data_IF_353383317601
#
_entry.id   IF_353383317601
#
_cell.length_a   1.000
_cell.length_b   1.000
_cell.length_c   1.000
_cell.angle_alpha   90.00
_cell.angle_beta   90.00
_cell.angle_gamma   90.00
#
_symmetry.space_group_name_H-M   'P 1'
#
loop_
_entity.id
_entity.type
_entity.pdbx_description
1 polymer ?
#
# COMPACT_ATOMS: atom_id res chain seq x y z
N UNK A 1 -23.13 -16.05 21.37
CA UNK A 1 -23.52 -14.75 21.39
C UNK A 1 -22.11 -14.42 20.04
N UNK A 2 -21.20 -14.28 20.23
CA UNK A 2 -20.06 -14.40 18.90
C UNK A 2 -20.99 -14.59 17.74
N UNK A 3 -21.30 -15.47 17.20
CA UNK A 3 -22.12 -15.73 15.66
C UNK A 3 -23.35 -15.31 15.44
N UNK A 4 -23.94 -15.37 16.77
CA UNK A 4 -25.05 -14.16 16.46
C UNK A 4 -24.98 -12.80 15.86
N UNK A 5 -23.52 -12.20 16.58
CA UNK A 5 -23.61 -10.77 16.00
C UNK A 5 -23.24 -10.75 15.00
N UNK A 6 -21.94 -11.48 14.58
CA UNK A 6 -21.79 -11.80 13.51
C UNK A 6 -22.87 -11.87 12.29
N UNK A 7 -23.64 -12.32 12.06
CA UNK A 7 -24.66 -13.16 11.60
C UNK A 7 -25.40 -11.51 10.94
N UNK A 8 -26.01 -11.26 12.45
CA UNK A 8 -26.62 -9.50 12.15
C UNK A 8 -25.89 -8.36 11.79
N UNK A 9 -24.39 -8.22 12.51
CA UNK A 9 -23.98 -7.54 11.36
C UNK A 9 -23.50 -7.46 9.59
N UNK A 10 -23.53 -9.27 9.47
CA UNK A 10 -23.75 -9.51 8.02
C UNK A 10 -24.48 -9.18 7.25
N UNK A 11 -25.65 -9.11 7.92
CA UNK A 11 -26.97 -8.78 7.61
C UNK A 11 -27.53 -7.24 7.64
N UNK A 12 -26.75 -6.54 8.34
CA UNK A 12 -27.09 -5.12 8.24
C UNK A 12 -26.07 -4.68 7.22
N UNK A 13 -24.53 -5.06 7.07
CA UNK A 13 -23.78 -4.75 5.78
C UNK A 13 -24.46 -4.99 4.39
N UNK A 14 -25.42 -6.76 4.37
CA UNK A 14 -25.81 -6.14 2.84
C UNK A 14 -27.39 -5.54 2.68
N UNK A 15 -28.18 -5.22 3.54
CA UNK A 15 -28.97 -4.04 3.35
C UNK A 15 -28.39 -2.88 2.86
N UNK A 16 -27.41 -2.51 3.52
CA UNK A 16 -26.65 -1.29 3.20
C UNK A 16 -26.34 -1.26 1.63
N UNK A 17 -25.86 -2.43 1.74
CA UNK A 17 -25.11 -2.67 0.31
C UNK A 17 -26.27 -2.75 -0.84
N UNK A 18 -27.54 -3.18 -0.45
CA UNK A 18 -28.72 -3.58 -1.96
C UNK A 18 -29.01 -1.73 -1.51
N UNK A 19 -29.18 -0.92 -0.55
CA UNK A 19 -29.22 0.00 -0.68
C UNK A 19 -28.19 0.84 -1.54
N UNK A 20 -27.30 1.15 -1.42
CA UNK A 20 -26.16 1.13 -2.07
C UNK A 20 -26.20 1.11 -3.44
N UNK A 21 -25.96 -0.04 -3.76
CA UNK A 21 -26.58 -0.43 -5.30
C UNK A 21 -27.72 -0.28 -5.92
N UNK A 22 -28.64 0.59 -5.24
CA UNK A 22 -29.38 1.17 -5.83
C UNK A 22 -29.26 2.84 -6.29
N UNK A 23 -28.53 3.29 -5.92
CA UNK A 23 -27.68 4.68 -5.79
C UNK A 23 -26.31 4.35 -6.78
N UNK A 24 -25.73 3.44 -6.71
CA UNK A 24 -24.82 2.99 -7.92
C UNK A 24 -24.95 2.60 -8.65
N UNK A 25 -25.94 2.26 -9.54
CA UNK A 25 -27.05 1.99 -10.82
C UNK A 25 -27.17 2.71 -11.01
N UNK A 26 -28.14 3.87 -10.44
CA UNK A 26 -28.63 4.99 -10.84
C UNK A 26 -27.31 6.08 -11.14
N UNK A 27 -26.68 6.00 -11.04
CA UNK A 27 -25.09 6.38 -10.91
C UNK A 27 -24.37 6.18 -12.41
N UNK A 28 -24.66 4.99 -12.47
CA UNK A 28 -23.71 4.04 -13.49
C UNK A 28 -24.14 4.80 -14.60
N UNK A 29 -25.64 5.10 -15.12
CA UNK A 29 -26.61 5.13 -16.01
C UNK A 29 -26.29 6.70 -15.92
N UNK A 30 -26.61 7.45 -15.39
CA UNK A 30 -25.94 8.82 -15.59
C UNK A 30 -24.28 9.00 -16.04
N UNK A 31 -23.46 8.22 -15.33
CA UNK A 31 -22.06 8.59 -15.76
C UNK A 31 -21.52 7.47 -17.40
N UNK A 32 -22.20 6.39 -17.63
CA UNK A 32 -21.84 6.12 -18.83
C UNK A 32 -21.67 6.87 -19.86
N UNK A 33 -23.02 7.49 -20.16
CA UNK A 33 -23.28 8.45 -21.14
C UNK A 33 -22.48 9.64 -21.21
N UNK A 34 -21.90 10.04 -19.87
CA UNK A 34 -21.24 11.17 -19.67
C UNK A 34 -20.27 10.85 -19.95
N UNK A 35 -19.80 9.51 -19.93
CA UNK A 35 -17.81 9.18 -20.37
C UNK A 35 -17.83 9.32 -21.70
N UNK A 36 -18.42 9.22 -22.84
CA UNK A 36 -18.77 9.83 -24.25
C UNK A 36 -17.93 11.09 -24.45
N UNK A 37 -18.27 12.32 -23.72
CA UNK A 37 -18.16 13.81 -23.44
C UNK A 37 -16.44 13.80 -22.75
N UNK A 38 -15.57 13.94 -23.16
CA UNK A 38 -14.53 14.43 -22.97
C UNK A 38 -14.11 15.22 -21.74
N UNK A 39 -15.13 16.20 -21.69
CA UNK A 39 -14.74 16.96 -20.40
C UNK A 39 -15.68 16.82 -18.92
N UNK A 40 -16.86 15.79 -19.41
CA UNK A 40 -16.73 15.17 -18.15
C UNK A 40 -16.52 14.14 -17.46
N UNK A 41 -15.61 13.54 -18.32
CA UNK A 41 -15.17 12.23 -17.60
C UNK A 41 -14.29 12.56 -16.18
N UNK A 42 -13.78 13.55 -16.06
CA UNK A 42 -13.28 13.55 -14.44
C UNK A 42 -14.08 13.90 -13.34
N UNK A 43 -15.63 14.50 -13.66
CA UNK A 43 -16.54 14.20 -12.72
C UNK A 43 -17.04 12.89 -12.57
N UNK A 44 -17.06 12.23 -13.62
CA UNK A 44 -17.56 10.33 -13.56
C UNK A 44 -16.67 9.73 -12.89
N UNK A 45 -14.83 10.33 -12.59
CA UNK A 45 -14.09 10.17 -12.35
C UNK A 45 -14.37 9.58 -10.67
N UNK A 46 -14.58 11.42 -10.41
CA UNK A 46 -14.69 11.50 -8.94
C UNK A 46 -15.72 11.14 -8.49
N UNK A 47 -16.86 11.10 -8.78
CA UNK A 47 -17.73 10.47 -7.69
C UNK A 47 -17.93 9.04 -8.02
N UNK A 48 -17.22 8.50 -8.87
CA UNK A 48 -17.30 6.52 -8.84
C UNK A 48 -15.84 6.41 -7.74
N UNK A 49 -14.98 7.39 -7.74
CA UNK A 49 -13.94 7.24 -6.43
C UNK A 49 -14.74 7.37 -5.51
N UNK A 50 -15.56 8.77 -4.86
CA UNK A 50 -16.19 8.65 -4.14
C UNK A 50 -17.54 7.54 -3.17
N UNK A 51 -17.97 6.82 -4.54
CA UNK A 51 -18.85 5.92 -3.85
C UNK A 51 -18.05 4.29 -3.68
N UNK A 52 -16.65 4.47 -4.54
CA UNK A 52 -15.79 3.29 -4.19
C UNK A 52 -15.20 3.10 -2.75
N UNK A 53 -15.21 4.51 -2.05
CA UNK A 53 -14.60 5.11 -0.97
C UNK A 53 -15.14 4.48 0.49
N UNK A 54 -16.78 4.72 0.00
CA UNK A 54 -17.83 4.86 0.73
C UNK A 54 -18.12 3.01 0.89
N UNK A 55 -18.03 2.46 -0.02
CA UNK A 55 -18.19 0.56 0.10
C UNK A 55 -17.13 0.41 0.25
N UNK A 56 -15.41 0.50 0.36
CA UNK A 56 -14.51 0.48 1.11
C UNK A 56 -14.63 0.66 2.61
N UNK A 57 -15.14 1.77 3.67
CA UNK A 57 -15.61 1.52 4.50
C UNK A 57 -16.49 0.73 4.88
N UNK A 58 -17.89 0.50 3.97
CA UNK A 58 -18.64 -0.66 4.42
C UNK A 58 -18.01 -2.04 4.61
N UNK A 59 -17.70 -2.21 3.42
CA UNK A 59 -17.13 -3.17 3.49
C UNK A 59 -16.09 -4.12 4.70
N UNK A 60 -15.39 -2.82 4.73
CA UNK A 60 -14.08 -2.58 6.00
C UNK A 60 -15.10 -3.29 7.29
N UNK A 61 -15.96 -2.65 7.53
CA UNK A 61 -17.27 -2.40 9.10
C UNK A 61 -17.62 -3.43 9.17
N UNK A 62 -18.39 -4.37 8.23
CA UNK A 62 -19.75 -4.76 8.17
C UNK A 62 -19.20 -6.15 7.75
N UNK A 63 -18.84 -6.25 6.57
CA UNK A 63 -18.35 -7.49 6.12
C UNK A 63 -16.45 -8.16 6.52
N UNK A 64 -15.79 -7.47 7.42
CA UNK A 64 -14.98 -7.71 7.67
C UNK A 64 -13.48 -7.86 6.64
N UNK A 65 -13.46 -7.14 5.68
CA UNK A 65 -12.49 -7.00 4.67
C UNK A 65 -11.91 -6.23 4.99
N UNK A 66 -10.41 -6.45 4.28
CA UNK A 66 -8.76 -5.64 4.81
C UNK A 66 -8.24 -4.72 3.50
N UNK A 67 -9.56 -3.95 2.87
CA UNK A 67 -9.03 -3.49 1.83
C UNK A 67 -8.32 -2.13 2.12
N UNK A 68 -6.87 -2.22 1.43
CA UNK A 68 -5.64 -1.23 1.80
C UNK A 68 -6.96 0.08 1.21
N UNK A 69 -6.36 1.29 1.36
CA UNK A 69 -6.65 2.57 0.51
C UNK A 69 -5.59 2.88 -0.87
N UNK A 70 -6.60 2.08 -1.48
CA UNK A 70 -5.26 2.15 -3.44
C UNK A 70 -6.57 1.89 -4.45
N UNK A 71 -6.55 3.39 -4.49
CA UNK A 71 -7.54 3.81 -5.99
C UNK A 71 -7.27 3.46 -7.35
N UNK A 72 -7.17 1.99 -8.11
CA UNK A 72 -6.39 1.93 -9.44
C UNK A 72 -7.92 2.81 -10.56
N UNK A 73 -7.01 4.03 -10.70
CA UNK A 73 -8.21 4.98 -11.14
C UNK A 73 -8.83 4.66 -12.52
N UNK A 74 -8.27 3.59 -13.28
CA UNK A 74 -9.07 2.75 -14.80
C UNK A 74 -9.96 1.66 -14.16
N UNK A 75 -9.85 0.96 -12.88
CA UNK A 75 -10.51 -0.25 -12.23
C UNK A 75 -12.08 0.52 -11.63
N UNK A 76 -11.90 1.77 -11.08
CA UNK A 76 -12.73 2.20 -10.05
C UNK A 76 -14.30 2.26 -11.12
N UNK A 77 -14.62 2.23 -12.19
CA UNK A 77 -15.45 2.99 -12.44
C UNK A 77 -16.00 1.04 -13.02
N UNK A 78 -14.82 0.10 -13.33
CA UNK A 78 -15.81 -1.21 -13.63
C UNK A 78 -16.18 -2.03 -12.23
N UNK A 79 -15.17 -1.40 -11.18
CA UNK A 79 -15.64 -1.99 -9.88
C UNK A 79 -17.23 -1.07 -9.91
N UNK A 80 -17.07 -0.13 -9.45
CA UNK A 80 -18.75 0.24 -9.29
C UNK A 80 -20.12 -0.31 -9.79
N UNK A 81 -19.41 -0.27 -11.42
CA UNK A 81 -20.50 -0.85 -12.42
C UNK A 81 -20.97 -2.80 -12.22
N UNK A 82 -19.41 -3.49 -11.51
CA UNK A 82 -20.14 -5.06 -10.89
C UNK A 82 -20.62 -5.26 -9.72
N UNK A 83 -19.98 -3.95 -9.24
CA UNK A 83 -20.84 -3.91 -7.47
C UNK A 83 -22.30 -3.44 -7.35
N UNK A 84 -22.93 -2.34 -8.70
CA UNK A 84 -23.92 -2.35 -8.84
C UNK A 84 -24.61 -3.35 -8.99
N UNK A 85 -24.22 -4.12 -10.03
CA UNK A 85 -25.43 -5.82 -10.67
C UNK A 85 -25.08 -6.73 -9.38
N UNK A 86 -23.95 -6.62 -8.83
CA UNK A 86 -24.12 -7.82 -7.47
C UNK A 86 -24.72 -7.28 -6.20
N UNK A 87 -24.71 -5.87 -5.99
CA UNK A 87 -26.11 -5.51 -4.92
C UNK A 87 -27.11 -5.68 -5.38
N UNK A 88 -27.81 -5.55 -6.62
CA UNK A 88 -28.64 -5.65 -7.05
C UNK A 88 -29.69 -6.93 -7.42
N UNK A 89 -28.54 -7.68 -7.52
CA UNK A 89 -28.57 -9.55 -7.29
C UNK A 89 -29.42 -10.09 -6.05
N UNK A 90 -28.58 -9.14 -4.61
CA UNK A 90 -28.65 -9.22 -3.38
C UNK A 90 -30.00 -8.41 -2.86
N UNK A 91 -30.31 -7.24 -3.36
CA UNK A 91 -31.14 -6.86 -3.23
C UNK A 91 -32.47 -7.62 -3.78
N UNK A 92 -32.22 -8.02 -4.97
CA UNK A 92 -33.50 -9.06 -5.37
C UNK A 92 -33.80 -10.01 -4.69
N UNK A 93 -32.81 -10.94 -4.36
CA UNK A 93 -33.11 -11.88 -3.18
C UNK A 93 -33.70 -11.62 -1.83
N UNK A 94 -33.23 -10.40 -1.87
CA UNK A 94 -34.22 -9.71 -0.25
C UNK A 94 -35.30 -9.80 -0.68
N UNK A 95 -35.76 -8.91 -1.69
CA UNK A 95 -37.21 -8.97 -2.34
C UNK A 95 -37.93 -10.14 -2.15
N UNK A 96 -37.32 -10.85 -2.59
CA UNK A 96 -38.01 -12.65 -2.67
C UNK A 96 -38.44 -13.29 -1.62
N UNK A 97 -37.15 -12.89 -1.04
CA UNK A 97 -37.53 -14.00 0.52
C UNK A 97 -38.53 -12.97 1.24
N UNK A 98 -38.83 -11.44 1.34
CA UNK A 98 -39.53 -10.67 1.70
C UNK A 98 -40.94 -10.80 1.45
N UNK A 99 -41.40 -11.65 0.06
CA UNK A 99 -42.51 -11.62 -0.53
C UNK A 99 -43.07 -13.08 0.05
N UNK A 100 -41.86 -14.00 0.42
CA UNK A 100 -42.10 -15.13 0.48
C UNK A 100 -42.20 -15.33 2.20
N UNK A 101 -42.05 -14.45 3.04
CA UNK A 101 -42.60 -14.21 4.26
C UNK A 101 -43.73 -13.87 4.59
N UNK A 102 -43.80 -12.86 3.51
CA UNK A 102 -45.31 -12.56 3.73
C UNK A 102 -46.49 -13.39 2.95
N UNK A 103 -46.54 -13.77 2.08
CA UNK A 103 -47.28 -15.08 1.78
C UNK A 103 -47.51 -16.27 2.96
N UNK A 104 -45.69 -16.70 3.47
CA UNK A 104 -46.37 -17.31 4.58
C UNK A 104 -46.90 -17.38 5.90
N UNK A 105 -46.86 -15.80 6.16
CA UNK A 105 -47.71 -15.19 6.94
C UNK A 105 -48.74 -14.90 6.84
N UNK A 106 -49.69 -14.30 5.81
CA UNK A 106 -51.09 -14.65 5.48
C UNK A 106 -51.57 -15.79 5.25
N UNK A 107 -50.60 -17.24 4.86
CA UNK A 107 -51.08 -18.51 4.51
C UNK A 107 -51.62 -18.94 6.39
N UNK A 108 -50.72 -18.36 7.53
CA UNK A 108 -50.66 -18.66 8.73
C UNK A 108 -51.85 -18.09 9.38
N UNK A 109 -51.68 -16.61 9.22
CA UNK A 109 -52.69 -15.36 9.67
C UNK A 109 -54.11 -15.50 9.17
N UNK A 110 -54.61 -15.99 7.82
CA UNK A 110 -56.09 -15.52 7.30
C UNK A 110 -56.61 -16.85 7.26
N UNK A 111 -56.48 -17.78 8.34
CA UNK A 111 -58.03 -18.39 8.83
C UNK A 111 -57.82 -19.61 8.00
N UNK A 112 -56.77 -20.22 7.08
CA UNK A 112 -56.42 -21.19 6.51
C UNK A 112 -57.04 -22.39 6.49
N UNK A 113 -57.75 -22.43 7.57
CA UNK A 113 -58.82 -23.59 8.76
C UNK A 113 -59.96 -23.53 7.30
N UNK A 114 -60.55 -22.90 7.33
CA UNK A 114 -61.85 -22.67 6.92
C UNK A 114 -62.17 -22.49 5.26
N UNK A 115 -60.75 -22.76 4.43
CA UNK A 115 -60.81 -22.56 3.23
C UNK A 115 -60.40 -23.72 2.28
N UNK A 116 -59.50 -24.62 2.74
CA UNK A 116 -58.55 -25.67 2.20
C UNK A 116 -58.44 -26.39 2.69
N UNK A 117 -59.03 -27.94 2.09
CA UNK A 117 -59.73 -29.38 2.63
C UNK A 117 -57.78 -29.82 3.03
N UNK A 118 -57.18 -29.53 3.67
CA UNK A 118 -55.87 -29.82 4.51
C UNK A 118 -55.68 -31.19 4.34
N UNK A 119 -54.42 -31.62 4.06
CA UNK A 119 -54.12 -33.40 4.11
C UNK A 119 -53.29 -33.39 5.53
N UNK A 120 -52.87 -33.96 6.36
CA UNK A 120 -52.43 -34.04 7.66
C UNK A 120 -50.99 -34.20 7.08
N UNK A 121 -50.52 -34.00 5.81
CA UNK A 121 -48.98 -33.75 5.46
C UNK A 121 -48.31 -32.59 4.86
N UNK A 122 -49.74 -31.81 4.91
CA UNK A 122 -49.41 -30.03 4.13
C UNK A 122 -48.93 -29.18 4.73
N UNK A 123 -48.69 -29.53 6.29
CA UNK A 123 -48.11 -28.71 7.17
C UNK A 123 -46.65 -28.88 7.45
N UNK A 124 -46.01 -30.68 7.14
CA UNK A 124 -44.87 -30.79 6.79
C UNK A 124 -44.04 -30.80 5.53
N UNK A 125 -44.65 -30.19 4.78
CA UNK A 125 -44.59 -29.91 3.33
C UNK A 125 -44.17 -28.39 3.49
N UNK A 126 -45.42 -27.97 4.09
CA UNK A 126 -44.84 -26.32 4.03
C UNK A 126 -44.04 -25.92 4.81
N UNK A 127 -43.31 -26.72 6.07
CA UNK A 127 -42.23 -26.19 6.49
C UNK A 127 -40.85 -26.85 6.05
N UNK A 128 -40.90 -27.69 5.29
CA UNK A 128 -39.88 -28.51 4.69
C UNK A 128 -39.39 -27.43 3.70
N UNK A 129 -40.60 -27.10 2.73
CA UNK A 129 -40.22 -25.46 1.72
C UNK A 129 -39.51 -24.41 2.64
N UNK A 130 -40.16 -24.29 3.83
CA UNK A 130 -39.86 -22.92 4.70
C UNK A 130 -38.46 -22.98 4.88
N UNK A 131 -37.91 -24.08 5.11
CA UNK A 131 -36.49 -24.52 5.88
C UNK A 131 -35.63 -24.15 4.47
N UNK A 132 -36.01 -25.38 3.24
CA UNK A 132 -35.52 -25.37 2.03
C UNK A 132 -34.90 -23.78 2.02
N UNK A 133 -36.16 -22.84 1.94
CA UNK A 133 -35.66 -21.30 1.23
C UNK A 133 -35.04 -20.42 1.88
N UNK A 134 -35.27 -20.64 3.15
CA UNK A 134 -34.51 -20.24 4.45
C UNK A 134 -32.85 -20.12 4.23
N UNK A 135 -32.53 -21.67 4.15
CA UNK A 135 -31.46 -22.63 3.71
C UNK A 135 -30.70 -21.70 2.37
N UNK A 136 -31.37 -21.82 1.22
CA UNK A 136 -31.17 -21.30 -0.23
C UNK A 136 -30.55 -19.86 0.22
N UNK A 137 -31.44 -18.94 1.23
CA UNK A 137 -31.23 -17.47 1.02
C UNK A 137 -29.90 -17.23 2.11
N UNK A 138 -30.07 -17.72 2.86
CA UNK A 138 -28.81 -17.90 3.77
C UNK A 138 -27.70 -18.43 2.66
N UNK A 139 -27.72 -19.24 1.90
CA UNK A 139 -26.10 -19.44 1.09
C UNK A 139 -26.02 -18.34 0.10
N UNK A 140 -27.04 -17.78 -0.48
CA UNK A 140 -26.87 -17.24 -1.48
C UNK A 140 -26.38 -15.70 -0.91
N UNK A 141 -26.92 -14.54 0.56
CA UNK A 141 -26.29 -14.08 1.13
C UNK A 141 -25.07 -13.96 1.57
N UNK A 142 -24.60 -15.26 1.94
CA UNK A 142 -23.20 -15.41 2.21
C UNK A 142 -22.17 -15.48 0.81
N UNK A 143 -22.59 -16.23 -0.06
CA UNK A 143 -22.09 -16.07 -1.30
C UNK A 143 -21.72 -14.56 -1.73
N UNK A 144 -23.02 -14.47 -1.64
CA UNK A 144 -22.43 -12.41 -2.43
C UNK A 144 -22.01 -11.91 -1.17
N UNK A 145 -21.93 -11.89 -0.01
CA UNK A 145 -21.25 -11.37 0.39
C UNK A 145 -19.66 -11.41 0.38
N UNK A 146 -19.09 -12.84 -0.09
CA UNK A 146 -18.11 -13.29 -0.46
C UNK A 146 -17.54 -12.37 -1.49
N UNK A 147 -18.50 -12.92 -2.71
CA UNK A 147 -18.41 -11.94 -4.45
C UNK A 147 -17.72 -10.35 -3.82
N UNK A 148 -19.00 -9.77 -2.96
CA UNK A 148 -18.16 -8.24 -2.35
C UNK A 148 -17.19 -8.14 -2.50
N UNK A 149 -16.46 -8.91 -1.30
CA UNK A 149 -15.66 -8.67 -0.95
C UNK A 149 -14.59 -9.10 -1.91
N UNK A 150 -14.48 -9.81 -2.67
CA UNK A 150 -13.61 -10.45 -3.97
C UNK A 150 -13.76 -8.98 -4.76
N UNK A 151 -15.00 -8.61 -5.36
CA UNK A 151 -14.54 -7.22 -5.90
C UNK A 151 -13.91 -6.26 -5.44
N UNK A 152 -14.15 -6.28 -4.16
CA UNK A 152 -13.41 -4.69 -3.81
C UNK A 152 -11.98 -5.10 -3.60
N UNK A 153 -11.80 -6.44 -3.23
CA UNK A 153 -10.44 -6.83 -3.42
C UNK A 153 -9.78 -6.67 -4.79
N UNK A 154 -10.36 -7.36 -5.81
CA UNK A 154 -9.82 -6.69 -7.00
C UNK A 154 -10.12 -5.25 -7.50
N UNK A 155 -10.76 -4.47 -7.58
CA UNK A 155 -10.95 -3.67 -7.68
C UNK A 155 -10.51 -1.78 -7.05
N UNK A 156 -10.36 -2.50 -5.96
CA UNK A 156 -9.77 -1.37 -4.80
C UNK A 156 -8.39 -1.35 -4.46
N UNK A 157 -7.36 -2.74 -5.21
CA UNK A 157 -6.23 -3.18 -4.73
C UNK A 157 -5.17 -1.78 -5.35
N UNK A 158 -4.11 -1.76 -4.61
CA UNK A 158 -3.21 -0.17 -5.08
C UNK A 158 -2.70 -0.83 -6.70
N UNK A 159 -2.90 0.29 -7.22
CA UNK A 159 -1.80 -0.23 -8.94
C UNK A 159 -0.64 -0.35 -8.81
N UNK A 160 -0.41 -1.46 -9.36
CA UNK A 160 1.13 -1.33 -9.50
C UNK A 160 2.22 0.04 -9.69
N UNK A 161 1.45 0.60 -10.03
CA UNK A 161 1.92 2.14 -10.03
C UNK A 161 2.27 3.00 -9.15
N UNK A 162 1.45 2.86 -8.31
CA UNK A 162 1.27 3.46 -6.72
C UNK A 162 2.10 2.57 -5.86
N UNK A 163 2.12 1.42 -6.00
CA UNK A 163 3.03 0.54 -5.22
C UNK A 163 4.83 1.27 -5.95
N UNK A 164 4.90 0.83 -6.89
CA UNK A 164 6.35 1.48 -7.49
C UNK A 164 6.77 3.14 -6.98
N UNK A 165 5.27 3.84 -6.98
CA UNK A 165 5.54 5.56 -6.75
C UNK A 165 5.94 5.24 -4.97
N UNK A 166 5.30 4.28 -4.19
CA UNK A 166 5.77 4.20 -3.18
C UNK A 166 6.99 3.47 -2.64
N UNK A 167 7.45 2.37 -3.45
CA UNK A 167 8.56 1.89 -3.54
C UNK A 167 10.00 3.10 -4.36
N UNK A 168 9.69 4.02 -4.98
CA UNK A 168 10.86 4.60 -5.63
C UNK A 168 10.90 6.14 -4.05
N UNK A 169 9.32 6.58 -3.90
CA UNK A 169 9.88 7.14 -2.45
C UNK A 169 10.66 7.09 -1.45
N UNK A 170 10.11 5.59 -1.20
CA UNK A 170 11.41 5.12 0.17
C UNK A 170 12.58 4.91 -0.81
N UNK A 171 12.88 4.27 -1.94
CA UNK A 171 14.51 4.40 -2.00
C UNK A 171 14.98 5.56 -2.00
N UNK A 172 14.22 6.83 -2.47
CA UNK A 172 14.93 8.23 -2.56
C UNK A 172 14.71 8.70 -1.08
N UNK A 173 14.13 8.40 -0.03
CA UNK A 173 14.51 8.38 1.18
C UNK A 173 15.33 7.82 1.47
N UNK A 174 15.83 6.84 1.51
CA UNK A 174 16.88 6.13 1.81
C UNK A 174 18.22 6.50 1.59
N UNK A 175 18.34 6.78 0.39
CA UNK A 175 19.38 7.52 -0.32
C UNK A 175 19.23 8.68 -0.35
N UNK A 176 18.30 9.31 0.53
CA UNK A 176 18.40 10.84 0.86
C UNK A 176 19.42 10.61 2.40
N UNK A 177 19.23 9.47 3.16
CA UNK A 177 19.95 9.44 4.66
C UNK A 177 21.15 8.72 4.29
N UNK A 178 21.43 7.89 3.18
CA UNK A 178 22.89 7.83 3.17
C UNK A 178 23.80 8.58 2.27
N UNK A 179 23.09 9.72 1.69
CA UNK A 179 23.94 10.66 1.39
C UNK A 179 24.51 11.90 2.72
N UNK A 180 23.32 12.02 2.96
CA UNK A 180 23.28 12.51 4.48
C UNK A 180 24.90 12.25 5.46
N UNK A 181 24.52 11.06 5.82
CA UNK A 181 25.39 10.34 6.67
C UNK A 181 26.88 10.15 5.81
N UNK A 182 26.96 10.20 4.43
CA UNK A 182 28.25 10.02 3.62
C UNK A 182 28.43 11.61 3.80
N UNK A 183 27.68 12.47 3.71
CA UNK A 183 28.32 13.99 3.40
C UNK A 183 28.90 14.57 5.13
N UNK A 184 27.88 13.56 6.28
CA UNK A 184 28.47 14.57 7.49
C UNK A 184 29.75 13.73 7.82
N UNK A 185 30.23 12.02 7.29
CA UNK A 185 31.24 11.85 7.32
C UNK A 185 32.89 12.28 6.46
N UNK A 186 32.15 12.45 5.63
CA UNK A 186 32.98 13.52 5.14
C UNK A 186 33.70 14.85 5.63
N UNK A 187 32.66 15.32 6.33
CA UNK A 187 33.16 16.69 6.80
C UNK A 187 33.99 16.41 8.39
N UNK A 188 33.63 15.61 8.85
CA UNK A 188 34.37 15.02 9.41
C UNK A 188 35.35 14.62 9.56
N UNK A 189 36.12 14.14 8.13
CA UNK A 189 37.07 13.86 7.96
C UNK A 189 38.18 14.84 7.39
N UNK A 190 37.19 15.76 6.97
CA UNK A 190 37.94 17.27 6.09
C UNK A 190 38.71 17.93 7.23
N UNK A 191 37.65 18.04 8.45
CA UNK A 191 37.75 18.87 9.63
C UNK A 191 39.40 18.10 10.46
N UNK A 192 38.73 16.63 10.74
CA UNK A 192 40.03 16.01 11.04
C UNK A 192 41.61 15.78 10.32
N UNK A 193 41.31 15.92 9.00
CA UNK A 193 42.44 16.04 8.24
C UNK A 193 43.09 17.20 8.26
N UNK A 194 42.30 18.15 8.02
CA UNK A 194 42.80 20.12 8.33
C UNK A 194 43.05 20.27 9.36
N UNK A 195 42.91 19.51 10.86
CA UNK A 195 43.71 20.12 11.98
C UNK A 195 44.50 19.24 12.10
N UNK A 196 44.81 18.19 12.09
CA UNK A 196 46.02 17.20 11.96
C UNK A 196 47.16 17.78 11.01
N UNK A 197 46.67 18.29 9.69
CA UNK A 197 47.67 19.00 9.00
C UNK A 197 48.14 20.34 9.44
N UNK A 198 47.12 20.60 9.92
CA UNK A 198 47.78 22.28 10.58
C UNK A 198 48.68 21.93 12.00
N UNK A 199 48.24 21.29 13.00
CA UNK A 199 49.18 21.13 14.37
C UNK A 199 50.39 20.51 13.99
N UNK A 200 50.13 19.62 12.81
CA UNK A 200 51.75 18.79 11.85
C UNK A 200 52.88 20.06 11.58
N UNK A 201 52.18 20.94 10.55
CA UNK A 201 53.13 22.41 10.18
C UNK A 201 53.44 23.49 10.88
N UNK A 202 52.64 23.63 12.02
CA UNK A 202 53.19 24.09 13.26
C UNK A 202 54.09 23.77 13.86
N UNK A 203 53.94 22.01 14.37
CA UNK A 203 55.79 21.76 15.23
C UNK A 203 56.64 21.53 14.34
N UNK A 204 56.52 21.40 12.92
CA UNK A 204 57.63 21.39 11.49
C UNK A 204 58.09 23.01 11.56
N UNK A 205 57.37 23.60 11.37
CA UNK A 205 58.09 24.50 11.45
C UNK A 205 58.51 24.85 12.83
N UNK A 206 58.09 24.89 14.07
CA UNK A 206 58.42 25.43 15.30
C UNK A 206 60.18 24.44 15.61
N UNK A 207 60.15 23.22 14.80
CA UNK A 207 61.29 22.27 14.96
C UNK A 207 62.76 23.39 13.76
N UNK A 208 62.12 23.84 12.64
CA UNK A 208 63.09 23.93 12.04
C UNK A 208 63.46 25.55 12.36
N UNK A 209 62.72 26.80 12.70
CA UNK A 209 62.97 27.76 13.73
C UNK A 209 64.13 27.63 15.31
N UNK A 210 63.77 26.72 15.22
CA UNK A 210 64.81 26.55 17.01
C UNK A 210 66.20 26.03 16.41
N UNK A 211 66.03 25.12 15.29
CA UNK A 211 67.18 24.52 14.52
C UNK A 211 67.95 25.77 13.73
N UNK A 212 67.53 26.97 13.03
CA UNK A 212 68.20 27.90 12.96
C UNK A 212 68.91 29.17 14.04
N UNK A 213 68.11 28.74 14.83
CA UNK A 213 68.69 29.94 15.91
C UNK A 213 69.79 28.92 16.96
N UNK A 214 70.61 27.51 16.76
CA UNK A 214 71.17 26.93 17.60
C UNK A 214 72.74 27.40 16.55
N UNK A 215 73.45 27.87 17.03
CA UNK A 215 75.20 27.80 17.05
C UNK A 215 75.94 26.35 17.11
N UNK A 216 75.08 25.28 17.49
CA UNK A 216 75.60 24.22 17.51
C UNK A 216 75.34 23.28 16.47
N UNK A 217 76.70 23.17 15.43
CA UNK A 217 76.15 22.16 14.49
C UNK A 217 75.67 20.90 14.76
N UNK A 218 76.15 20.13 15.65
CA UNK A 218 75.67 19.14 16.18
C UNK A 218 73.87 19.04 16.72
N UNK A 219 73.45 19.91 17.30
CA UNK A 219 72.45 20.40 18.14
C UNK A 219 71.52 20.78 16.91
N UNK A 220 71.57 21.18 15.88
CA UNK A 220 71.07 21.70 14.80
C UNK A 220 70.57 20.76 14.06
N UNK A 221 71.77 19.78 13.40
CA UNK A 221 71.73 18.50 12.94
C UNK A 221 70.53 17.37 13.28
N UNK A 222 70.26 17.55 14.85
CA UNK A 222 69.56 16.74 15.24
C UNK A 222 67.55 17.19 15.00
N UNK A 223 67.44 18.19 16.07
CA UNK A 223 66.64 18.65 14.78
C UNK A 223 66.02 19.20 13.22
N UNK A 224 67.08 18.76 12.25
CA UNK A 224 66.74 18.57 11.20
C UNK A 224 65.94 17.22 10.70
N UNK A 225 66.99 16.23 11.67
CA UNK A 225 66.53 14.89 11.10
C UNK A 225 65.09 14.74 12.45
N UNK A 226 65.05 15.33 13.05
CA UNK A 226 63.20 15.15 13.71
C UNK A 226 62.26 15.52 12.72
N UNK A 227 62.74 17.19 12.26
CA UNK A 227 61.55 17.46 11.28
C UNK A 227 61.41 17.02 10.48
N UNK A 228 62.38 15.80 9.56
CA UNK A 228 62.52 15.47 8.55
C UNK A 228 61.62 13.94 8.31
N UNK A 229 62.09 13.47 9.93
CA UNK A 229 60.86 12.20 9.93
C UNK A 229 59.58 12.44 10.47
N UNK A 230 59.32 13.53 11.22
CA UNK A 230 57.86 14.13 11.29
C UNK A 230 57.25 14.41 10.14
N UNK A 231 57.86 14.83 8.68
CA UNK A 231 57.54 15.22 7.52
C UNK A 231 57.04 13.58 7.21
N UNK A 232 57.90 12.84 6.92
CA UNK A 232 57.74 11.60 6.11
C UNK A 232 56.21 10.91 6.93
N UNK A 233 56.15 10.55 8.19
CA UNK A 233 55.36 10.17 9.02
C UNK A 233 53.61 10.64 9.00
N UNK A 234 53.75 11.92 8.10
CA UNK A 234 52.66 13.01 7.78
C UNK A 234 52.69 12.72 6.62
N UNK A 235 53.46 12.38 5.80
CA UNK A 235 53.11 11.74 4.32
C UNK A 235 52.38 10.70 4.71
N UNK A 236 52.76 9.38 5.35
CA UNK A 236 52.34 7.72 5.29
C UNK A 236 50.84 8.36 5.83
N UNK A 237 50.62 8.88 7.10
CA UNK A 237 49.07 8.81 7.42
C UNK A 237 48.49 9.77 5.92
N UNK A 238 48.84 10.59 5.40
CA UNK A 238 47.97 11.27 4.51
C UNK A 238 47.68 10.71 3.26
N UNK A 239 48.62 9.25 3.09
CA UNK A 239 48.52 8.36 1.96
C UNK A 239 47.32 7.38 2.45
N UNK A 240 47.76 7.03 3.86
CA UNK A 240 45.89 5.64 4.53
C UNK A 240 45.05 6.68 4.47
N UNK A 241 45.09 7.74 4.61
CA UNK A 241 43.71 8.48 4.49
C UNK A 241 42.82 8.88 3.10
N UNK A 242 43.64 8.77 1.84
CA UNK A 242 43.44 8.69 0.64
C UNK A 242 42.79 7.48 0.37
N UNK A 243 43.89 6.57 0.60
CA UNK A 243 43.49 5.14 0.09
C UNK A 243 42.26 4.75 0.94
N UNK A 244 41.67 4.96 1.71
CA UNK A 244 40.29 4.96 2.72
C UNK A 244 39.34 5.21 2.16
N UNK A 245 39.77 6.94 1.55
CA UNK A 245 37.90 7.91 0.80
C UNK A 245 38.10 6.88 -0.65
N UNK A 246 39.07 6.43 -1.50
CA UNK A 246 39.03 6.12 -2.77
C UNK A 246 39.17 4.64 -3.00
N UNK A 247 38.01 3.84 -2.81
CA UNK A 247 37.77 2.26 -2.64
C UNK A 247 38.16 2.29 -4.71
N UNK A 248 39.04 1.63 -4.82
CA UNK A 248 39.41 1.57 -6.26
C UNK A 248 37.80 0.80 -7.28
N UNK A 249 37.59 1.45 -8.04
CA UNK A 249 36.46 1.05 -8.59
C UNK A 249 36.11 -0.53 -8.89
N UNK A 250 35.37 -0.83 -8.73
CA UNK A 250 34.88 -2.43 -8.88
C UNK A 250 35.11 -2.41 -10.53
N UNK A 251 36.52 -3.15 -11.03
CA UNK A 251 36.27 -4.05 -12.50
C UNK A 251 34.83 -4.36 -13.31
N UNK A 252 34.37 -3.40 -13.80
CA UNK A 252 33.10 -3.38 -14.22
C UNK A 252 33.35 -4.44 -15.14
N UNK A 253 32.70 -5.70 -15.01
CA UNK A 253 32.60 -6.97 -16.17
C UNK A 253 31.59 -6.31 -17.26
N UNK A 254 32.31 -5.71 -18.05
CA UNK A 254 31.13 -5.65 -19.47
C UNK A 254 30.39 -7.03 -19.93
N UNK A 255 29.32 -6.63 -19.85
CA UNK A 255 28.57 -8.26 -20.23
C UNK A 255 28.34 -8.34 -21.74
N UNK A 256 28.65 -9.09 -21.78
CA UNK A 256 29.19 -10.29 -23.19
C UNK A 256 28.40 -9.91 -23.98
N UNK A 257 28.54 -8.78 -25.12
CA UNK A 257 27.55 -8.26 -25.99
C UNK A 257 27.37 -9.07 -27.32
N UNK A 258 26.93 -9.89 -27.50
CA UNK A 258 25.63 -10.08 -29.06
C UNK A 258 26.59 -10.22 -30.08
N UNK A 259 27.46 -11.43 -30.34
CA UNK A 259 27.70 -12.06 -31.25
C UNK A 259 27.00 -13.35 -31.81
N UNK A 260 26.18 -13.12 -32.32
CA UNK A 260 25.31 -14.23 -33.39
C UNK A 260 23.93 -13.73 -34.11
N UNK A 261 24.35 -13.10 -34.69
CA UNK A 261 22.88 -13.20 -36.29
C UNK A 261 23.84 -12.28 -37.44
N UNK A 262 24.54 -13.45 -38.25
CA UNK A 262 24.01 -13.60 -39.51
C UNK A 262 23.58 -14.44 -40.16
#
# INVERSE_FOLDING_TARGET
>A
MVVVRAAVRGMAGLVLGAVMAVVELVWVVVAVPLLVLPPARPWSFRGARWLAEADRVRVNRWLGGAVAPGLAGGRVLAYVAMRAMAGGLGGGVLVLVGIWVAVSWQALSGGMSERAGWSWYDPITWTVFVLLVLFLAVQALMGLAALERRLAAWGLAPSDKEVLRGRVEQLSRTRAEVLEAVDDERRRIERDLHDGVQQRLVALGMLLGRADRLDDPGAAAALFRQAREESRRALEELREVAWRICPAPPRRRLPPSWSARR
#
